data_IF_044285382398
#
_entry.id   IF_044285382398
#
_cell.length_a   1.000
_cell.length_b   1.000
_cell.length_c   1.000
_cell.angle_alpha   90.00
_cell.angle_beta   90.00
_cell.angle_gamma   90.00
#
_symmetry.space_group_name_H-M   'P 1'
#
loop_
_entity.id
_entity.type
_entity.pdbx_description
1 polymer ?
#
# COMPACT_ATOMS: atom_id res chain seq x y z
N UNK A 1 23.44 -53.59 -45.36
CA UNK A 1 23.87 -53.81 -44.10
C UNK A 1 23.97 -52.49 -43.48
N UNK A 2 22.40 -51.99 -43.08
CA UNK A 2 21.76 -50.63 -42.46
C UNK A 2 22.31 -50.72 -41.18
N UNK A 3 22.96 -50.03 -40.50
CA UNK A 3 23.30 -49.52 -38.81
C UNK A 3 22.45 -48.53 -38.66
N UNK A 4 21.08 -48.46 -37.25
CA UNK A 4 20.81 -47.36 -37.73
C UNK A 4 21.27 -46.70 -35.63
N UNK A 5 21.59 -45.96 -36.00
CA UNK A 5 21.70 -45.03 -34.45
C UNK A 5 20.30 -44.52 -33.79
N UNK A 6 20.72 -45.31 -32.91
CA UNK A 6 19.65 -44.52 -31.72
C UNK A 6 19.94 -43.44 -31.11
N UNK A 7 19.41 -42.38 -31.40
CA UNK A 7 19.18 -41.02 -30.85
C UNK A 7 18.73 -41.55 -29.40
N UNK A 8 19.61 -41.45 -28.30
CA UNK A 8 19.13 -41.32 -27.05
C UNK A 8 19.20 -39.64 -26.46
N UNK A 9 17.65 -39.38 -26.50
CA UNK A 9 17.01 -38.33 -25.73
C UNK A 9 16.99 -37.90 -24.29
N UNK A 10 18.08 -38.36 -23.76
CA UNK A 10 18.20 -38.03 -22.03
C UNK A 10 17.13 -36.78 -21.84
N UNK A 11 15.91 -36.32 -21.27
CA UNK A 11 15.10 -35.98 -20.43
C UNK A 11 15.56 -35.57 -19.37
N UNK A 12 16.30 -34.28 -18.91
CA UNK A 12 17.03 -33.70 -17.75
C UNK A 12 15.73 -33.56 -17.43
N UNK A 13 14.74 -34.11 -15.85
CA UNK A 13 13.77 -33.47 -14.94
C UNK A 13 14.18 -32.20 -15.05
N UNK A 14 12.98 -30.67 -15.23
CA UNK A 14 12.94 -30.25 -14.80
C UNK A 14 12.76 -29.94 -13.29
N UNK A 15 13.99 -29.77 -12.23
CA UNK A 15 13.74 -29.60 -10.94
C UNK A 15 12.40 -28.78 -10.91
N UNK A 16 11.80 -28.74 -10.45
CA UNK A 16 10.88 -27.84 -9.46
C UNK A 16 11.52 -26.96 -8.55
N UNK A 17 12.19 -25.85 -8.69
CA UNK A 17 12.47 -25.31 -7.47
C UNK A 17 11.29 -24.84 -6.76
N UNK A 18 11.03 -25.33 -5.85
CA UNK A 18 10.34 -24.83 -4.55
C UNK A 18 11.20 -23.78 -3.64
N UNK A 19 10.65 -22.25 -4.43
CA UNK A 19 11.37 -21.31 -3.58
C UNK A 19 11.14 -21.17 -2.12
N UNK A 20 12.00 -21.78 -1.15
CA UNK A 20 11.17 -21.85 0.42
C UNK A 20 12.30 -20.53 0.46
N UNK A 21 11.50 -19.73 1.55
CA UNK A 21 11.85 -18.40 2.13
C UNK A 21 12.77 -18.58 2.89
N UNK A 22 13.99 -17.72 2.57
CA UNK A 22 15.09 -18.29 3.60
C UNK A 22 14.52 -17.63 4.50
N UNK A 23 15.79 -17.57 5.71
CA UNK A 23 15.39 -16.24 6.78
C UNK A 23 15.89 -15.21 6.70
N UNK A 24 16.87 -14.83 5.85
CA UNK A 24 16.86 -13.21 4.95
C UNK A 24 15.93 -12.90 4.48
N UNK A 25 14.70 -13.39 3.71
CA UNK A 25 13.82 -13.21 3.17
C UNK A 25 12.75 -12.77 4.59
N UNK A 26 12.86 -13.72 5.17
CA UNK A 26 11.89 -13.52 6.53
C UNK A 26 11.91 -11.61 6.75
N UNK A 27 13.57 -11.79 7.55
CA UNK A 27 13.73 -10.48 8.20
C UNK A 27 13.79 -9.72 7.56
N UNK A 28 14.16 -9.38 6.06
CA UNK A 28 13.82 -8.49 5.44
C UNK A 28 12.33 -7.58 5.35
N UNK A 29 11.54 -8.82 5.48
CA UNK A 29 10.26 -8.46 5.46
C UNK A 29 9.65 -7.67 6.85
N UNK A 30 10.79 -8.23 8.13
CA UNK A 30 10.22 -8.15 8.96
C UNK A 30 10.66 -6.23 9.13
N UNK A 31 11.89 -6.37 8.87
CA UNK A 31 12.21 -5.01 8.91
C UNK A 31 11.75 -3.90 8.02
N UNK A 32 11.52 -4.49 6.80
CA UNK A 32 10.35 -3.24 6.05
C UNK A 32 8.70 -3.10 6.86
N UNK A 33 8.62 -3.82 8.04
CA UNK A 33 7.10 -3.13 8.40
C UNK A 33 8.04 -2.68 9.50
N UNK A 34 8.95 -3.20 10.70
CA UNK A 34 9.44 -2.21 11.48
C UNK A 34 9.48 -0.80 10.88
N UNK A 35 10.01 -0.68 9.75
CA UNK A 35 10.84 0.82 9.09
C UNK A 35 9.17 1.43 8.81
N UNK A 36 8.61 1.02 8.19
CA UNK A 36 7.03 1.87 7.89
C UNK A 36 6.33 1.87 8.77
N UNK A 37 6.33 1.35 10.04
CA UNK A 37 5.42 1.38 11.06
C UNK A 37 6.10 2.20 11.97
N UNK A 38 7.50 2.16 12.31
CA UNK A 38 8.52 3.76 13.05
C UNK A 38 7.79 4.72 12.27
N UNK A 39 8.29 4.97 10.66
CA UNK A 39 7.55 6.15 10.15
C UNK A 39 6.73 6.96 10.07
N UNK A 40 5.51 6.04 10.45
CA UNK A 40 3.72 6.35 10.61
C UNK A 40 3.85 7.25 12.15
N UNK A 41 4.48 6.28 12.64
CA UNK A 41 4.55 6.82 14.39
C UNK A 41 5.24 8.22 14.70
N UNK A 42 6.62 8.09 14.11
CA UNK A 42 7.54 9.52 14.18
C UNK A 42 6.70 10.57 13.68
N UNK A 43 5.75 10.53 12.19
CA UNK A 43 5.45 11.72 12.13
C UNK A 43 4.27 12.06 12.87
N UNK A 44 3.48 11.23 13.60
CA UNK A 44 2.45 11.59 14.39
C UNK A 44 2.86 11.91 15.72
N UNK A 45 3.84 11.72 16.34
CA UNK A 45 4.56 12.20 17.57
C UNK A 45 5.08 13.30 17.09
N UNK A 46 5.81 13.81 15.81
CA UNK A 46 6.05 14.98 15.44
C UNK A 46 4.81 15.97 15.27
N UNK A 47 3.73 15.39 14.61
CA UNK A 47 2.19 16.53 15.23
C UNK A 47 2.24 16.56 16.68
N UNK A 48 2.21 15.56 17.36
CA UNK A 48 2.31 15.82 18.87
C UNK A 48 3.09 17.16 19.71
N UNK A 49 4.63 16.81 19.08
CA UNK A 49 5.39 17.54 20.03
C UNK A 49 4.95 19.43 19.25
N UNK A 50 5.07 19.14 18.05
CA UNK A 50 4.82 20.85 17.44
C UNK A 50 3.35 21.28 18.16
N UNK A 51 2.44 20.75 18.53
CA UNK A 51 1.40 20.84 19.24
C UNK A 51 1.73 21.86 21.09
N UNK A 52 2.29 20.78 21.42
CA UNK A 52 3.05 20.98 22.80
C UNK A 52 4.44 22.04 23.15
N UNK A 53 4.26 22.76 21.57
CA UNK A 53 5.28 23.82 22.11
C UNK A 53 6.77 23.09 21.62
N UNK A 54 6.95 22.01 21.13
CA UNK A 54 8.55 21.75 20.68
C UNK A 54 8.76 21.40 19.41
N UNK A 55 8.94 22.61 18.77
CA UNK A 55 9.84 22.74 17.26
C UNK A 55 10.63 21.82 16.87
N UNK A 56 11.77 21.79 17.87
CA UNK A 56 12.72 21.10 17.24
C UNK A 56 12.62 20.11 17.89
N UNK A 57 12.38 19.56 18.71
CA UNK A 57 11.81 17.83 18.88
C UNK A 57 10.89 17.28 17.45
N UNK A 58 9.79 18.22 17.44
CA UNK A 58 9.06 17.79 15.92
C UNK A 58 9.39 17.87 14.59
N UNK A 59 11.19 18.66 14.72
CA UNK A 59 11.83 18.41 13.56
C UNK A 59 12.74 17.28 13.93
N UNK A 60 13.13 17.26 14.84
CA UNK A 60 13.86 15.43 14.95
C UNK A 60 13.11 14.61 14.71
N UNK A 61 12.08 14.14 15.23
CA UNK A 61 10.63 12.87 14.54
C UNK A 61 10.57 13.15 13.47
N UNK A 62 10.77 14.20 12.94
CA UNK A 62 10.24 14.17 11.20
C UNK A 62 11.69 13.93 10.03
N UNK A 63 12.45 14.30 10.43
CA UNK A 63 14.02 13.40 10.24
C UNK A 63 14.37 12.76 10.57
N UNK A 64 13.64 11.71 11.38
CA UNK A 64 14.24 10.21 12.25
C UNK A 64 12.93 9.46 10.85
N UNK A 65 11.96 9.84 10.47
CA UNK A 65 10.78 9.34 9.96
C UNK A 65 11.13 9.30 8.87
N UNK A 66 11.93 10.37 8.07
CA UNK A 66 12.82 10.18 6.87
C UNK A 66 13.70 9.00 6.62
N UNK A 67 14.36 9.38 7.55
CA UNK A 67 15.54 7.67 7.68
C UNK A 67 14.78 6.68 7.44
N UNK A 68 13.45 6.36 7.98
CA UNK A 68 12.95 4.97 8.42
C UNK A 68 12.01 5.03 6.87
N UNK A 69 11.76 6.15 5.97
CA UNK A 69 11.55 5.64 4.37
C UNK A 69 12.49 5.51 3.57
N UNK A 70 13.64 5.76 3.47
CA UNK A 70 15.07 5.74 3.09
C UNK A 70 15.69 3.68 3.54
N UNK A 71 15.09 3.44 4.78
CA UNK A 71 15.42 2.05 5.52
C UNK A 71 14.63 1.41 4.45
N UNK A 72 13.18 1.70 4.25
CA UNK A 72 12.33 0.32 4.23
C UNK A 72 12.12 0.84 2.73
N UNK A 73 12.41 1.55 1.90
CA UNK A 73 12.54 1.66 0.82
C UNK A 73 13.59 0.66 -0.09
N UNK A 74 15.30 0.88 0.85
CA UNK A 74 16.17 -0.02 0.74
C UNK A 74 15.83 -1.58 0.83
N UNK A 75 15.06 -1.81 1.60
CA UNK A 75 14.47 -3.02 1.98
C UNK A 75 13.75 -3.86 0.73
N UNK A 76 12.88 -2.86 0.38
CA UNK A 76 11.69 -3.15 -0.51
C UNK A 76 12.84 -3.36 -1.69
N UNK A 77 13.96 -2.67 -2.20
CA UNK A 77 14.85 -2.80 -3.54
C UNK A 77 15.32 -3.99 -3.12
N UNK A 78 15.70 -4.71 -2.23
CA UNK A 78 16.63 -5.49 -1.68
C UNK A 78 15.70 -7.10 -1.96
N UNK A 79 14.41 -6.58 -1.90
CA UNK A 79 13.68 -8.19 -1.98
C UNK A 79 12.89 -7.66 -3.07
N UNK A 80 13.08 -7.06 -4.14
CA UNK A 80 12.90 -7.30 -5.27
C UNK A 80 11.30 -6.76 -5.43
N UNK A 81 10.40 -6.02 -4.75
CA UNK A 81 9.29 -5.49 -4.63
C UNK A 81 8.72 -4.52 -5.18
N UNK A 82 9.79 -3.67 -6.10
CA UNK A 82 9.61 -2.41 -6.55
C UNK A 82 9.94 -3.15 -8.07
N UNK A 83 8.70 -3.37 -8.63
CA UNK A 83 8.93 -3.71 -10.50
C UNK A 83 8.36 -2.95 -11.30
N UNK A 84 7.79 -2.82 -12.61
CA UNK A 84 7.00 -2.58 -13.33
C UNK A 84 5.85 -1.70 -12.62
N UNK A 85 5.69 -0.38 -13.56
CA UNK A 85 4.79 0.51 -13.32
C UNK A 85 3.45 -0.59 -13.19
N UNK A 86 3.26 -1.30 -14.44
CA UNK A 86 1.76 -1.98 -14.02
C UNK A 86 1.78 -3.43 -13.55
N UNK A 87 2.95 -4.00 -13.17
CA UNK A 87 3.20 -5.09 -11.97
C UNK A 87 2.56 -4.50 -10.78
N UNK A 88 3.22 -3.00 -9.95
CA UNK A 88 3.14 -2.42 -9.23
C UNK A 88 1.58 -2.01 -8.99
N UNK A 89 1.17 -1.74 -9.90
CA UNK A 89 -0.68 -1.83 -9.82
C UNK A 89 -1.64 -2.85 -9.60
N UNK A 90 -0.85 -4.03 -10.04
CA UNK A 90 -1.45 -5.20 -10.34
C UNK A 90 -1.70 -5.61 -8.24
N UNK A 91 -0.48 -5.30 -8.30
CA UNK A 91 -0.10 -5.17 -6.48
C UNK A 91 -1.06 -4.90 -5.65
N UNK A 92 -1.24 -3.50 -6.24
CA UNK A 92 -1.71 -3.02 -5.08
C UNK A 92 -3.23 -3.03 -5.74
N UNK A 93 -4.10 -3.63 -6.33
CA UNK A 93 -5.62 -3.74 -6.58
C UNK A 93 -5.82 -5.20 -5.79
N UNK A 94 -4.95 -5.90 -5.60
CA UNK A 94 -4.69 -7.08 -4.80
C UNK A 94 -4.51 -7.08 -4.05
N UNK A 95 -3.95 -6.11 -3.04
CA UNK A 95 -3.88 -5.88 -1.65
C UNK A 95 -5.06 -5.05 -0.65
N UNK A 96 -5.39 -3.70 -2.27
CA UNK A 96 -6.54 -3.14 -1.83
C UNK A 96 -7.86 -3.88 -1.67
N UNK A 97 -7.93 -4.87 -2.67
CA UNK A 97 -9.27 -5.74 -2.92
C UNK A 97 -9.32 -6.96 -1.39
N UNK A 98 -8.02 -7.23 -1.47
CA UNK A 98 -7.85 -8.52 -0.24
C UNK A 98 -8.52 -7.26 1.41
N UNK A 99 -8.16 -5.91 1.29
CA UNK A 99 -8.34 -5.40 2.76
C UNK A 99 -9.94 -5.17 2.33
N UNK A 100 -10.15 -4.54 1.36
CA UNK A 100 -11.97 -4.25 2.08
C UNK A 100 -13.14 -5.47 1.17
N UNK A 101 -12.51 -6.48 0.86
CA UNK A 101 -13.41 -7.81 0.93
C UNK A 101 -12.90 -8.62 2.19
N UNK A 102 -12.11 -9.02 2.82
CA UNK A 102 -11.87 -9.87 3.57
C UNK A 102 -11.28 -8.85 5.11
N UNK A 103 -10.14 -8.56 4.85
CA UNK A 103 -9.53 -7.96 6.34
C UNK A 103 -10.34 -7.27 7.07
N UNK A 104 -10.63 -6.07 6.28
CA UNK A 104 -11.51 -4.88 7.32
C UNK A 104 -13.25 -5.33 7.27
N UNK A 105 -13.77 -6.11 6.52
CA UNK A 105 -15.34 -7.25 6.82
C UNK A 105 -14.85 -7.67 8.66
N UNK A 106 -13.88 -8.77 8.46
CA UNK A 106 -13.55 -9.07 9.71
C UNK A 106 -13.28 -8.32 11.06
N UNK A 107 -12.20 -7.26 10.76
CA UNK A 107 -11.73 -6.62 11.77
C UNK A 107 -13.11 -5.46 12.54
N UNK A 108 -14.10 -5.19 11.31
CA UNK A 108 -15.57 -4.23 11.97
C UNK A 108 -16.36 -5.54 12.71
N UNK A 109 -16.40 -6.31 12.33
CA UNK A 109 -17.23 -7.28 13.17
C UNK A 109 -16.71 -7.81 14.44
N UNK A 110 -15.27 -7.92 14.49
CA UNK A 110 -14.46 -8.04 15.61
C UNK A 110 -14.68 -7.13 16.38
N UNK A 111 -14.24 -5.85 16.23
CA UNK A 111 -15.03 -5.00 16.65
C UNK A 111 -16.03 -4.65 17.34
N UNK A 112 -17.34 -4.68 16.50
CA UNK A 112 -18.79 -4.45 16.97
C UNK A 112 -18.68 -5.67 18.09
N UNK A 113 -17.99 -7.00 17.67
CA UNK A 113 -18.12 -7.56 18.90
C UNK A 113 -17.70 -7.47 20.67
N UNK A 114 -16.90 -7.00 20.71
CA UNK A 114 -16.05 -6.19 21.36
C UNK A 114 -16.50 -4.79 21.77
N UNK A 115 -17.43 -4.44 21.42
CA UNK A 115 -17.96 -2.92 21.70
C UNK A 115 -17.39 -2.03 21.39
N UNK A 116 -16.10 -2.03 20.42
CA UNK A 116 -14.90 -1.25 20.36
C UNK A 116 -15.63 0.02 18.99
N UNK A 117 -16.95 0.64 19.27
CA UNK A 117 -17.38 1.47 18.47
C UNK A 117 -16.17 2.60 17.76
N UNK A 118 -14.79 3.31 18.36
CA UNK A 118 -14.18 3.54 17.78
C UNK A 118 -13.24 2.99 16.67
N UNK A 119 -12.83 1.61 17.14
CA UNK A 119 -12.71 1.18 16.00
C UNK A 119 -13.55 0.82 14.64
N UNK A 120 -14.50 0.18 15.18
CA UNK A 120 -15.57 0.30 13.98
C UNK A 120 -15.41 1.02 13.08
N UNK A 121 -15.64 2.14 13.42
CA UNK A 121 -15.49 3.72 12.70
C UNK A 121 -14.25 3.74 11.83
N UNK A 122 -13.14 3.77 12.81
CA UNK A 122 -11.58 3.55 11.54
C UNK A 122 -11.79 2.64 10.56
N UNK A 123 -12.56 1.29 10.88
CA UNK A 123 -12.10 0.40 9.73
C UNK A 123 -13.15 0.47 9.04
N UNK A 124 -14.44 0.84 9.26
CA UNK A 124 -15.38 1.28 8.37
C UNK A 124 -14.92 2.27 7.24
N UNK A 125 -14.64 3.37 7.72
CA UNK A 125 -14.11 4.25 7.06
C UNK A 125 -12.83 3.67 5.79
N UNK A 126 -11.52 2.76 6.37
CA UNK A 126 -10.88 2.39 5.87
C UNK A 126 -11.47 1.61 4.63
N UNK A 127 -12.65 0.64 5.15
CA UNK A 127 -13.35 -0.46 4.15
C UNK A 127 -13.54 0.06 3.24
N UNK A 128 -14.09 1.40 3.16
CA UNK A 128 -15.12 1.94 1.88
C UNK A 128 -13.79 2.46 1.01
N UNK A 129 -12.91 3.31 1.71
CA UNK A 129 -11.57 4.09 0.94
C UNK A 129 -10.92 2.93 -0.02
N UNK A 130 -10.66 1.97 0.46
CA UNK A 130 -9.93 0.85 -0.41
C UNK A 130 -10.60 -0.01 -1.29
N UNK A 131 -11.83 0.47 -1.01
CA UNK A 131 -12.60 -0.16 -2.41
C UNK A 131 -11.91 1.01 -3.62
N UNK A 132 -12.06 2.43 -2.63
CA UNK A 132 -12.16 3.52 -4.00
C UNK A 132 -11.02 3.10 -5.04
N UNK A 133 -9.68 3.10 -3.93
CA UNK A 133 -8.41 2.63 -4.10
C UNK A 133 -7.96 1.49 -5.22
N UNK A 134 -8.84 0.58 -5.05
CA UNK A 134 -8.85 -0.71 -6.06
C UNK A 134 -9.23 -0.31 -7.26
N UNK A 135 -10.57 0.68 -7.55
CA UNK A 135 -11.12 1.01 -8.75
C UNK A 135 -10.43 1.95 -8.94
N UNK A 136 -9.60 3.30 -8.68
CA UNK A 136 -8.59 4.04 -9.57
C UNK A 136 -7.27 3.38 -9.66
N UNK A 137 -7.14 2.29 -9.42
CA UNK A 137 -6.03 1.26 -9.62
C UNK A 137 -5.83 0.59 -10.77
N UNK A 138 -7.43 -0.06 -11.07
CA UNK A 138 -7.94 -0.55 -12.15
C UNK A 138 -8.25 0.46 -13.76
N UNK A 139 -8.37 1.18 -12.86
CA UNK A 139 -8.25 2.66 -14.01
C UNK A 139 -7.11 2.42 -14.78
N UNK A 140 -5.98 2.79 -13.76
CA UNK A 140 -4.96 3.04 -14.23
C UNK A 140 -4.05 2.02 -15.41
N UNK A 141 -4.31 1.33 -14.29
CA UNK A 141 -3.98 -0.21 -15.51
C UNK A 141 -4.38 -0.20 -17.19
N UNK A 142 -5.89 -0.15 -17.03
CA UNK A 142 -6.37 0.24 -18.55
C UNK A 142 -6.05 1.21 -19.15
N UNK A 143 -6.04 2.62 -18.61
CA UNK A 143 -4.68 3.67 -19.46
C UNK A 143 -3.71 2.79 -19.81
N UNK A 144 -2.61 2.25 -19.01
CA UNK A 144 -1.88 2.03 -19.18
C UNK A 144 -1.79 0.85 -20.07
N UNK A 145 -2.14 -0.18 -20.40
CA UNK A 145 -2.76 -0.75 -21.31
C UNK A 145 -2.96 -0.43 -22.69
N UNK A 146 -4.01 0.93 -23.02
CA UNK A 146 -4.00 1.52 -23.86
C UNK A 146 -2.94 2.38 -24.23
N UNK A 147 -1.47 2.25 -23.93
CA UNK A 147 -0.67 3.08 -23.78
C UNK A 147 -0.28 4.39 -23.56
N UNK A 148 -1.19 4.57 -22.37
CA UNK A 148 -1.37 6.33 -22.25
C UNK A 148 -1.19 5.97 -20.84
N UNK A 149 -0.68 7.35 -20.28
CA UNK A 149 -0.86 7.57 -18.62
C UNK A 149 -2.62 8.11 -18.61
N UNK A 150 -2.55 8.19 -16.89
CA UNK A 150 -4.30 9.05 -16.90
C UNK A 150 -3.71 10.05 -17.29
N UNK A 151 -5.28 10.63 -17.53
CA UNK A 151 -4.97 12.26 -17.85
C UNK A 151 -4.78 13.19 -16.89
N UNK A 152 -4.44 14.15 -17.11
CA UNK A 152 -3.85 15.11 -16.34
C UNK A 152 -5.44 15.62 -15.16
N UNK A 153 -5.28 15.55 -14.06
CA UNK A 153 -6.28 15.60 -13.39
C UNK A 153 -5.37 16.16 -11.77
N UNK A 154 -6.27 17.35 -11.01
CA UNK A 154 -6.06 17.18 -9.72
C UNK A 154 -6.65 16.04 -8.34
N UNK A 155 -5.36 15.49 -7.97
CA UNK A 155 -5.49 14.50 -7.22
C UNK A 155 -5.91 15.12 -5.52
N UNK A 156 -6.85 14.83 -4.97
CA UNK A 156 -7.22 15.40 -3.18
C UNK A 156 -7.17 13.92 -2.28
N UNK A 157 -6.47 14.24 -1.12
CA UNK A 157 -7.14 13.12 0.03
C UNK A 157 -7.76 14.29 0.66
N UNK A 158 -8.99 13.20 1.40
CA UNK A 158 -9.54 13.79 2.57
C UNK A 158 -8.55 13.27 3.73
N UNK A 159 -8.45 14.27 4.78
CA UNK A 159 -7.44 13.83 6.33
C UNK A 159 -7.78 12.84 6.96
N UNK A 160 -9.22 12.89 6.75
CA UNK A 160 -10.21 12.47 8.10
C UNK A 160 -10.16 11.08 7.83
N UNK A 161 -10.67 10.18 6.57
CA UNK A 161 -10.39 8.87 6.42
C UNK A 161 -9.74 8.52 4.97
N UNK A 162 -9.20 9.26 4.12
CA UNK A 162 -8.11 8.67 3.38
C UNK A 162 -8.82 8.75 1.67
N UNK A 163 -10.05 9.04 1.76
CA UNK A 163 -10.70 8.96 0.40
C UNK A 163 -10.14 10.42 -0.49
N UNK A 164 -10.25 9.28 -2.15
CA UNK A 164 -8.86 9.83 -2.70
C UNK A 164 -9.93 10.24 -3.87
N UNK A 165 -10.07 11.60 -4.34
CA UNK A 165 -10.96 11.86 -5.52
C UNK A 165 -9.87 12.12 -6.35
N UNK A 166 -9.97 12.24 -7.62
CA UNK A 166 -9.32 12.43 -9.26
C UNK A 166 -10.45 13.23 -9.82
N UNK A 167 -9.94 14.63 -9.96
CA UNK A 167 -10.34 15.57 -11.17
C UNK A 167 -11.30 16.70 -9.82
N UNK A 168 -12.89 16.57 -10.16
CA UNK A 168 -13.62 17.61 -9.51
C UNK A 168 -13.96 16.58 -8.15
N UNK A 169 -13.70 17.34 -7.27
CA UNK A 169 -14.12 16.73 -5.44
C UNK A 169 -15.51 17.28 -5.09
N UNK A 170 -16.36 16.71 -4.10
CA UNK A 170 -17.76 16.92 -4.14
C UNK A 170 -17.30 18.18 -2.55
N UNK A 171 -18.32 18.52 -2.24
CA UNK A 171 -17.94 20.19 -1.41
C UNK A 171 -18.10 19.15 0.30
N UNK A 172 -18.62 18.22 0.06
CA UNK A 172 -18.50 17.33 1.58
C UNK A 172 -17.91 16.29 1.41
N UNK A 173 -17.12 15.15 1.90
CA UNK A 173 -16.35 13.94 1.93
C UNK A 173 -17.82 13.21 1.57
N UNK A 174 -17.76 12.08 1.17
CA UNK A 174 -19.65 11.23 1.17
C UNK A 174 -19.42 10.22 2.13
N UNK A 175 -18.29 9.95 2.25
CA UNK A 175 -17.74 8.46 3.13
C UNK A 175 -17.87 9.18 5.16
N UNK A 176 -16.77 10.55 5.34
CA UNK A 176 -17.01 11.02 6.78
C UNK A 176 -17.30 12.33 6.99
N UNK A 177 -17.93 12.95 5.84
CA UNK A 177 -18.89 13.91 6.20
C UNK A 177 -17.73 15.44 6.34
N UNK A 178 -16.34 14.91 5.95
CA UNK A 178 -15.62 16.29 5.70
C UNK A 178 -15.90 17.42 4.95
N UNK A 179 -15.48 18.79 5.28
CA UNK A 179 -16.16 19.73 3.79
C UNK A 179 -14.57 19.70 3.34
N UNK A 180 -14.81 20.01 1.64
CA UNK A 180 -13.54 20.06 0.70
C UNK A 180 -12.34 20.92 1.52
N UNK A 181 -12.76 22.24 1.86
CA UNK A 181 -11.76 23.22 2.60
C UNK A 181 -10.62 22.31 3.18
N UNK A 182 -10.68 21.19 3.90
CA UNK A 182 -9.76 20.82 4.36
C UNK A 182 -9.03 19.37 3.28
N UNK A 183 -9.37 19.17 2.54
CA UNK A 183 -8.98 18.55 1.29
C UNK A 183 -6.97 18.49 1.23
N UNK A 184 -6.52 17.69 1.19
CA UNK A 184 -5.11 17.80 1.41
C UNK A 184 -5.04 17.61 -0.91
N UNK A 185 -4.02 18.65 -1.08
CA UNK A 185 -3.68 18.46 -2.70
C UNK A 185 -2.43 17.46 -2.50
N UNK A 186 -2.50 16.74 -3.49
CA UNK A 186 -0.90 15.88 -3.92
C UNK A 186 -0.50 16.81 -4.84
N UNK A 187 0.55 17.13 -4.85
CA UNK A 187 1.79 17.16 -5.80
C UNK A 187 2.35 16.34 -6.79
#
# INVERSE_FOLDING_TARGET
MQGAAKSLFTSTPLKLMVNFMTKTDENLKEAFAGESQANRLYLAFAKAAQQEGFPQIAKLFRAAAEAETVHAQNHLKVMGQIKTTIDNLGTAVSGETYEFTKMYPQFIEEAKAEGNKQAVKSFDYANKVEAIHAELYKKAIESIKAGKDLPAAQITVCPVCGNTFEGTEPDICPICGTPKSYFMKIE
#
